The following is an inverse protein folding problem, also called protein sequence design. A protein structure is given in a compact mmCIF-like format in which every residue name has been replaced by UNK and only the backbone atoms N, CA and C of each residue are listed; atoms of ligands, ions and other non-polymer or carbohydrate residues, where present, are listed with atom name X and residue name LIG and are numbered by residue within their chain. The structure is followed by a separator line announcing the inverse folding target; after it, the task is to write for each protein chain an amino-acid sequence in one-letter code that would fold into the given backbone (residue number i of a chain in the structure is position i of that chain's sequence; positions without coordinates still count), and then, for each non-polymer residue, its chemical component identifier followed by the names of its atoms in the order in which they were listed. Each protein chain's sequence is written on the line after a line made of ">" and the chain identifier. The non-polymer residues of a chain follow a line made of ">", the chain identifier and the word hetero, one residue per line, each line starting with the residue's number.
data_IF_318688484228
#
_entry.id   IF_318688484228
#
_cell.length_a   1.000
_cell.length_b   1.000
_cell.length_c   1.000
_cell.angle_alpha   90.00
_cell.angle_beta   90.00
_cell.angle_gamma   90.00
#
_symmetry.space_group_name_H-M   'P 1'
#
loop_
_entity.id
_entity.type
_entity.pdbx_description
1 polymer ?
#
# COMPACT_ATOMS: atom_id res chain seq x y z
N UNK A 1 5.69 -23.00 3.27
CA UNK A 1 6.07 -22.07 4.14
C UNK A 1 7.07 -21.09 3.88
N UNK A 2 8.16 -21.24 3.32
CA UNK A 2 8.97 -20.55 2.73
C UNK A 2 8.63 -18.85 2.29
N UNK A 3 7.26 -19.47 1.14
CA UNK A 3 6.63 -18.31 0.57
C UNK A 3 5.81 -17.04 1.42
N UNK A 4 5.08 -18.13 1.98
CA UNK A 4 4.19 -17.13 3.01
C UNK A 4 4.68 -16.35 4.37
N UNK A 5 5.79 -17.29 4.34
CA UNK A 5 6.70 -16.00 5.57
C UNK A 5 7.25 -15.21 4.95
N UNK A 6 7.70 -14.89 3.42
CA UNK A 6 8.31 -13.80 2.65
C UNK A 6 7.01 -13.17 2.62
N UNK A 7 6.11 -13.33 2.22
CA UNK A 7 4.58 -12.02 2.29
C UNK A 7 4.59 -11.53 3.64
N UNK A 8 4.54 -12.04 4.59
CA UNK A 8 3.91 -11.76 6.17
C UNK A 8 5.11 -11.16 6.61
N UNK A 9 5.78 -10.07 6.20
CA UNK A 9 6.84 -9.16 7.17
C UNK A 9 5.50 -8.77 7.96
N UNK A 10 6.49 -8.61 9.67
CA UNK A 10 5.88 -8.30 10.86
C UNK A 10 4.59 -8.64 11.18
N UNK A 11 4.52 -9.63 10.87
CA UNK A 11 3.33 -10.57 11.20
C UNK A 11 3.64 -11.60 12.82
N UNK A 12 2.76 -11.66 13.71
CA UNK A 12 2.49 -12.02 14.34
C UNK A 12 2.13 -13.93 14.57
N UNK A 13 2.90 -14.45 15.40
CA UNK A 13 2.22 -15.99 15.42
C UNK A 13 0.41 -15.94 15.32
N UNK A 14 -0.09 -15.28 15.67
CA UNK A 14 -1.96 -14.88 15.79
C UNK A 14 -2.38 -14.64 14.94
N UNK A 15 -1.01 -13.85 13.94
CA UNK A 15 -1.75 -13.51 12.77
C UNK A 15 -1.39 -14.55 11.20
N UNK A 16 -0.15 -15.45 11.61
CA UNK A 16 0.01 -16.60 10.68
C UNK A 16 -1.21 -17.26 11.16
N UNK A 17 -1.51 -17.64 12.12
CA UNK A 17 -2.44 -18.55 12.38
C UNK A 17 -4.02 -18.30 11.95
N UNK A 18 -3.98 -16.71 11.88
CA UNK A 18 -5.15 -16.45 11.16
C UNK A 18 -5.10 -16.73 9.98
N UNK A 19 -4.35 -16.31 8.69
CA UNK A 19 -4.27 -16.64 8.12
C UNK A 19 -4.55 -18.26 7.55
N UNK A 20 -3.54 -19.45 8.17
CA UNK A 20 -3.89 -20.36 8.33
C UNK A 20 -5.80 -21.06 8.18
N UNK A 21 -6.14 -20.44 9.46
CA UNK A 21 -8.06 -20.12 9.31
C UNK A 21 -8.13 -19.85 7.88
N UNK A 22 -8.40 -18.81 7.81
CA UNK A 22 -8.80 -17.95 6.53
C UNK A 22 -8.56 -18.98 5.10
N UNK A 23 -7.63 -19.57 5.05
CA UNK A 23 -7.33 -20.43 3.94
C UNK A 23 -8.31 -21.26 3.77
N UNK A 24 -8.37 -22.13 5.05
CA UNK A 24 -9.01 -23.14 5.19
C UNK A 24 -10.61 -22.93 4.61
N UNK A 25 -11.11 -21.74 5.25
CA UNK A 25 -12.55 -21.51 5.25
C UNK A 25 -12.48 -20.90 3.60
N UNK A 26 -11.46 -20.06 2.97
CA UNK A 26 -11.11 -20.31 1.27
C UNK A 26 -11.54 -21.36 0.92
N UNK A 27 -10.79 -22.06 1.39
CA UNK A 27 -10.97 -23.81 0.59
C UNK A 27 -12.30 -24.48 0.83
N UNK A 28 -12.72 -24.40 2.33
CA UNK A 28 -14.32 -24.88 2.06
C UNK A 28 -15.27 -24.25 1.33
N UNK A 29 -14.97 -22.73 1.53
CA UNK A 29 -16.15 -22.23 0.29
C UNK A 29 -16.19 -22.56 -1.18
N UNK A 30 -15.02 -23.17 -1.58
CA UNK A 30 -14.95 -23.36 -3.03
C UNK A 30 -15.04 -24.99 -3.00
N UNK A 31 -15.25 -25.79 -2.30
CA UNK A 31 -15.76 -27.14 -2.02
C UNK A 31 -14.42 -28.14 -1.98
N UNK A 32 -13.03 -27.61 -1.62
CA UNK A 32 -12.26 -28.01 -2.19
C UNK A 32 -12.22 -29.28 -0.87
N UNK A 33 -11.00 -29.72 -0.98
CA UNK A 33 -10.49 -30.96 0.28
C UNK A 33 -8.80 -30.86 0.99
N UNK A 34 -8.86 -30.17 0.15
CA UNK A 34 -7.50 -29.66 0.24
C UNK A 34 -7.23 -28.08 0.13
N UNK A 35 -6.53 -27.73 1.47
CA UNK A 35 -5.68 -26.24 1.36
C UNK A 35 -4.48 -25.62 0.07
N UNK A 36 -4.89 -25.48 -0.78
CA UNK A 36 -3.45 -24.91 -1.90
C UNK A 36 -2.53 -23.27 -1.26
N UNK A 37 -1.56 -23.57 -2.51
CA UNK A 37 -0.93 -22.45 -1.93
C UNK A 37 -1.88 -21.38 -2.36
N UNK A 38 -2.61 -21.41 -2.89
CA UNK A 38 -3.74 -20.07 -4.28
C UNK A 38 -4.43 -19.80 -2.68
N UNK A 39 -4.92 -20.94 -1.95
CA UNK A 39 -5.97 -20.49 -0.91
C UNK A 39 -5.32 -19.19 -0.10
N UNK A 40 -3.92 -19.92 0.40
CA UNK A 40 -3.09 -19.09 1.21
C UNK A 40 -3.21 -17.44 1.11
N UNK A 41 -2.13 -17.59 -0.61
CA UNK A 41 -2.31 -15.98 -0.99
C UNK A 41 -3.59 -14.97 -1.13
N UNK A 42 -5.09 -16.15 -1.30
CA UNK A 42 -6.02 -15.49 -0.98
C UNK A 42 -6.55 -14.89 0.23
N UNK A 43 -5.99 -15.88 1.01
CA UNK A 43 -6.08 -15.73 2.29
C UNK A 43 -5.01 -13.85 3.32
N UNK A 44 -4.01 -14.18 2.49
CA UNK A 44 -2.79 -13.36 2.88
C UNK A 44 -3.25 -12.03 2.50
N UNK A 45 -3.96 -11.79 1.39
CA UNK A 45 -4.36 -10.87 0.69
C UNK A 45 -5.62 -9.80 1.58
N UNK A 46 -6.70 -11.19 1.80
CA UNK A 46 -7.59 -10.47 2.71
C UNK A 46 -7.14 -10.56 4.11
N UNK A 47 -6.56 -10.75 4.48
CA UNK A 47 -5.63 -10.53 6.13
C UNK A 47 -5.18 -8.98 5.74
N UNK A 48 -4.46 -8.82 5.22
CA UNK A 48 -3.41 -7.57 4.46
C UNK A 48 -4.38 -6.23 4.08
N UNK A 49 -5.17 -6.49 3.44
CA UNK A 49 -5.58 -5.93 2.54
C UNK A 49 -7.56 -5.62 2.37
N UNK A 50 -8.08 -6.27 3.35
CA UNK A 50 -9.16 -6.67 3.35
C UNK A 50 -10.27 -7.90 2.50
N UNK A 51 -11.15 -7.84 2.63
CA UNK A 51 -12.22 -8.55 2.03
C UNK A 51 -12.49 -7.66 0.70
N UNK A 52 -12.39 -9.11 -0.77
CA UNK A 52 -12.93 -7.95 -1.79
C UNK A 52 -13.77 -7.65 -1.63
N UNK A 53 -14.63 -6.44 -2.63
CA UNK A 53 -15.97 -6.00 -2.50
C UNK A 53 -16.26 -6.04 -4.17
N UNK A 54 -17.25 -7.51 -4.32
CA UNK A 54 -17.40 -8.00 -5.16
C UNK A 54 -19.19 -7.36 -5.79
N UNK A 55 -19.45 -6.57 -4.44
CA UNK A 55 -20.48 -6.26 -4.89
C UNK A 55 -20.87 -4.91 -5.97
N UNK A 56 -19.51 -4.15 -5.65
CA UNK A 56 -19.11 -2.91 -6.18
C UNK A 56 -19.12 -2.89 -7.46
N UNK A 57 -19.99 -2.53 -8.54
CA UNK A 57 -20.11 -2.04 -9.54
C UNK A 57 -19.75 -0.76 -9.78
N UNK A 58 -17.85 -0.93 -10.51
CA UNK A 58 -17.66 0.39 -10.11
C UNK A 58 -17.43 0.70 -12.32
N UNK A 59 -17.94 1.75 -12.50
CA UNK A 59 -18.20 2.10 -14.18
C UNK A 59 -16.87 2.01 -14.59
N UNK A 60 -16.52 1.78 -16.28
CA UNK A 60 -15.80 2.14 -16.56
C UNK A 60 -14.58 3.28 -16.38
N UNK A 61 -15.28 4.08 -16.56
CA UNK A 61 -14.23 5.42 -15.90
C UNK A 61 -14.13 5.40 -14.53
N UNK A 62 -14.59 4.62 -13.29
CA UNK A 62 -13.86 4.74 -12.14
C UNK A 62 -13.11 3.61 -12.34
N UNK A 63 -12.73 2.95 -13.52
CA UNK A 63 -11.58 1.61 -13.26
C UNK A 63 -10.90 2.05 -13.85
N UNK A 64 -10.83 2.85 -15.14
CA UNK A 64 -9.56 3.72 -15.77
C UNK A 64 -8.85 4.68 -15.39
N UNK A 65 -9.64 5.35 -13.91
CA UNK A 65 -9.43 6.66 -13.57
C UNK A 65 -7.96 5.37 -12.39
N UNK A 66 -8.99 4.34 -11.26
CA UNK A 66 -8.30 3.90 -10.49
C UNK A 66 -6.94 3.17 -10.91
N UNK A 67 -7.37 2.70 -11.94
CA UNK A 67 -6.00 1.92 -13.26
C UNK A 67 -4.53 2.93 -13.04
N UNK A 68 -4.65 4.07 -14.02
CA UNK A 68 -4.25 4.77 -13.74
C UNK A 68 -3.37 5.35 -12.55
N UNK A 69 -4.18 5.99 -11.71
CA UNK A 69 -3.65 6.20 -10.13
C UNK A 69 -2.86 5.11 -9.58
N UNK A 70 -3.45 3.90 -9.59
CA UNK A 70 -2.26 2.70 -8.94
C UNK A 70 -1.23 2.38 -10.34
N UNK A 71 -1.57 2.95 -11.68
CA UNK A 71 -0.82 2.69 -12.22
C UNK A 71 0.72 3.82 -12.18
N UNK A 72 0.39 4.92 -11.39
CA UNK A 72 1.61 5.99 -11.21
C UNK A 72 1.70 5.52 -10.24
N UNK A 73 1.59 5.32 -8.69
CA UNK A 73 2.13 4.52 -8.05
C UNK A 73 3.11 3.66 -7.85
N UNK A 74 3.02 2.64 -8.99
CA UNK A 74 3.74 1.57 -9.39
C UNK A 74 4.68 2.08 -10.16
N UNK A 75 4.35 2.98 -11.16
CA UNK A 75 5.98 3.60 -12.19
C UNK A 75 6.87 4.07 -11.02
N UNK A 76 6.31 5.10 -10.44
CA UNK A 76 7.02 5.99 -9.41
C UNK A 76 7.85 4.69 -8.66
N UNK A 77 7.36 4.17 -8.14
CA UNK A 77 7.89 3.10 -6.80
C UNK A 77 8.87 1.72 -7.68
N UNK A 78 9.01 1.48 -8.87
CA UNK A 78 9.96 0.80 -10.09
C UNK A 78 11.22 2.08 -10.30
N UNK A 79 10.57 2.97 -10.21
CA UNK A 79 12.24 4.32 -10.49
C UNK A 79 12.46 5.07 -9.13
N UNK A 80 12.24 4.17 -7.83
CA UNK A 80 12.52 4.76 -6.81
C UNK A 80 13.45 3.51 -6.58
N UNK A 81 14.80 3.89 -5.81
CA UNK A 81 16.48 2.69 -5.90
C UNK A 81 15.68 2.45 -4.60
N UNK A 82 14.86 3.38 -3.86
CA UNK A 82 14.64 3.58 -2.08
C UNK A 82 13.64 3.01 -1.46
N UNK A 83 12.44 2.84 -2.91
CA UNK A 83 11.55 2.23 -2.81
C UNK A 83 11.25 0.59 -2.43
N UNK A 84 10.84 0.20 -1.54
CA UNK A 84 10.51 -1.72 -1.53
C UNK A 84 9.76 -1.76 -2.69
N UNK A 85 10.35 -2.92 -2.92
CA UNK A 85 9.58 -3.97 -4.12
C UNK A 85 8.61 -3.81 -4.26
N UNK A 86 7.85 -3.70 -5.15
CA UNK A 86 6.33 -3.71 -5.69
C UNK A 86 5.78 -5.78 -5.06
N UNK A 87 5.00 -5.83 -4.71
CA UNK A 87 4.56 -7.41 -4.48
C UNK A 87 3.19 -7.56 -5.33
N UNK A 88 2.42 -6.19 -5.37
CA UNK A 88 1.08 -6.79 -5.92
C UNK A 88 0.50 -5.21 -6.37
N UNK A 89 0.02 -5.13 -7.53
CA UNK A 89 -1.07 -3.94 -7.97
C UNK A 89 -2.09 -4.67 -8.52
N UNK A 90 -3.65 -3.92 -7.76
CA UNK A 90 -5.03 -4.26 -8.03
C UNK A 90 -5.78 -2.77 -8.00
N UNK A 91 -6.60 -2.87 -9.10
CA UNK A 91 -8.16 -2.39 -9.22
C UNK A 91 -9.20 -3.53 -8.24
N UNK A 92 -9.01 -4.06 -8.29
CA UNK A 92 -9.77 -5.12 -7.26
C UNK A 92 -10.12 -3.92 -5.89
N UNK A 93 -11.73 -3.73 -5.70
CA UNK A 93 -11.90 -2.73 -4.44
C UNK A 93 -11.80 -3.78 -3.38
N UNK A 94 -10.92 -3.29 -2.33
CA UNK A 94 -10.69 -3.69 -1.29
C UNK A 94 -11.08 -3.03 0.40
N UNK A 95 -12.04 -3.62 1.03
CA UNK A 95 -11.90 -2.72 2.51
C UNK A 95 -12.77 -1.38 1.95
N UNK A 96 -11.86 -0.23 1.69
CA UNK A 96 -12.22 1.31 1.62
C UNK A 96 -11.44 1.47 0.24
N UNK A 97 -10.21 0.84 -0.15
CA UNK A 97 -9.56 1.17 -1.44
C UNK A 97 -10.10 0.57 -2.67
N UNK A 98 -10.42 1.45 -3.81
CA UNK A 98 -10.69 0.96 -4.91
C UNK A 98 -9.80 0.36 -6.12
N UNK A 99 -8.25 0.43 -5.66
CA UNK A 99 -7.21 0.01 -5.68
C UNK A 99 -6.18 -0.09 -4.63
N UNK A 100 -4.85 -0.60 -5.29
CA UNK A 100 -3.79 -1.04 -4.21
C UNK A 100 -2.47 -0.76 -4.96
N UNK A 101 -1.73 -0.46 -4.82
CA UNK A 101 -0.09 -0.94 -4.59
C UNK A 101 0.69 -1.57 -3.39
N UNK A 102 0.78 -2.78 -3.49
CA UNK A 102 1.33 -3.12 -1.87
C UNK A 102 2.80 -3.62 -2.71
N UNK A 103 3.74 -2.72 -1.77
CA UNK A 103 4.93 -2.86 -1.22
C UNK A 103 5.36 -3.41 -0.17
N UNK A 104 6.46 -4.53 -0.06
CA UNK A 104 6.75 -5.25 1.12
C UNK A 104 8.44 -5.22 0.84
N UNK A 105 8.76 -5.48 2.46
CA UNK A 105 10.36 -5.05 2.42
C UNK A 105 11.10 -6.22 2.32
N UNK A 106 12.26 -6.10 2.17
CA UNK A 106 13.09 -7.68 1.57
C UNK A 106 13.33 -8.15 3.18
N UNK A 107 13.45 -7.34 4.02
CA UNK A 107 13.76 -7.69 5.33
C UNK A 107 12.74 -6.88 6.60
N UNK A 108 13.04 -6.80 7.78
CA UNK A 108 12.32 -6.19 8.66
C UNK A 108 13.22 -5.10 8.92
N UNK A 109 12.27 -3.76 8.91
CA UNK A 109 13.40 -2.38 8.93
C UNK A 109 13.15 -2.07 10.25
N UNK A 110 13.99 -1.89 11.44
CA UNK A 110 13.53 -0.88 12.58
C UNK A 110 14.48 0.19 12.73
N UNK A 111 14.30 0.87 11.34
CA UNK A 111 14.59 2.42 11.13
C UNK A 111 14.52 2.89 9.70
N UNK A 112 14.04 3.74 9.66
CA UNK A 112 13.96 4.69 8.14
C UNK A 112 14.61 5.72 7.82
N UNK A 113 15.31 5.15 7.18
CA UNK A 113 16.36 6.19 6.36
C UNK A 113 15.58 7.43 5.43
N UNK A 114 16.34 8.60 5.78
CA UNK A 114 15.83 9.49 4.74
C UNK A 114 15.45 9.79 3.60
N UNK A 115 16.46 9.11 2.87
CA UNK A 115 16.33 8.62 1.33
C UNK A 115 14.43 7.83 1.68
N UNK A 116 14.76 6.49 2.38
CA UNK A 116 13.31 5.84 2.29
C UNK A 116 12.13 6.32 2.35
N UNK A 117 12.25 7.46 3.40
CA UNK A 117 10.55 8.41 3.48
C UNK A 117 10.73 9.55 2.56
N UNK A 118 11.82 10.24 1.40
CA UNK A 118 11.49 10.74 0.21
C UNK A 118 10.91 9.72 -0.66
N UNK A 119 11.56 8.74 -0.43
CA UNK A 119 11.06 7.78 -2.11
C UNK A 119 9.47 7.19 -1.81
N UNK A 120 9.31 7.45 -0.46
CA UNK A 120 7.74 7.05 0.02
C UNK A 120 6.96 7.92 -0.85
N UNK A 121 7.53 9.13 -0.18
CA UNK A 121 6.51 10.29 -0.42
C UNK A 121 6.06 11.07 -1.90
N UNK A 122 7.09 10.27 -2.59
CA UNK A 122 7.23 10.66 -4.02
C UNK A 122 6.55 9.57 -5.12
N UNK A 123 6.79 8.05 -3.97
CA UNK A 123 5.02 6.92 -4.36
C UNK A 123 4.34 7.37 -4.10
N UNK A 124 3.57 7.94 -2.62
CA UNK A 124 2.46 8.37 -2.72
C UNK A 124 1.68 9.47 -3.51
N UNK A 125 2.93 10.26 -3.95
CA UNK A 125 2.27 11.41 -5.14
C UNK A 125 1.61 10.70 -6.21
N UNK A 126 2.74 9.61 -6.27
CA UNK A 126 2.66 8.99 -8.13
C UNK A 126 1.13 8.63 -8.46
N UNK A 127 0.00 8.68 -8.01
CA UNK A 127 -1.51 8.37 -8.26
C UNK A 127 -2.07 9.56 -8.76
N UNK A 128 -1.97 10.74 -7.86
CA UNK A 128 -2.46 11.94 -8.00
C UNK A 128 -1.49 12.92 -9.22
N UNK A 129 -0.43 12.78 -9.58
CA UNK A 129 0.12 12.81 -10.40
C UNK A 129 -0.08 12.04 -11.82
N UNK A 130 -0.52 10.88 -11.37
CA UNK A 130 -0.94 10.06 -13.23
C UNK A 130 -2.54 10.76 -13.40
N UNK A 131 -3.11 10.84 -12.61
CA UNK A 131 -4.52 11.75 -12.63
C UNK A 131 -4.59 12.56 -13.02
N UNK A 132 -3.64 13.67 -13.00
CA UNK A 132 -3.07 15.05 -13.47
C UNK A 132 -2.91 15.04 -15.09
N UNK A 133 -1.84 14.09 -15.11
CA UNK A 133 -1.15 14.15 -15.89
C UNK A 133 -2.33 13.04 -17.49
N UNK A 134 -3.14 12.01 -17.36
CA UNK A 134 -4.15 11.77 -18.05
C UNK A 134 -5.16 12.12 -18.29
N UNK A 135 -6.02 12.85 -16.94
CA UNK A 135 -7.36 13.70 -17.31
C UNK A 135 -7.07 14.78 -16.92
N UNK A 136 -6.00 15.46 -16.79
CA UNK A 136 -5.84 16.91 -16.38
C UNK A 136 -6.44 17.28 -15.30
N UNK A 137 -5.85 18.55 -14.64
CA UNK A 137 -6.07 19.32 -13.44
C UNK A 137 -7.96 19.28 -13.28
N UNK A 138 -8.10 19.50 -13.90
CA UNK A 138 -10.41 19.74 -13.70
C UNK A 138 -10.67 18.42 -13.20
N UNK A 139 -9.99 17.34 -13.36
CA UNK A 139 -10.44 16.23 -13.22
C UNK A 139 -10.45 15.14 -12.26
N UNK A 140 -8.93 15.50 -11.52
CA UNK A 140 -8.53 15.43 -10.54
C UNK A 140 -9.56 14.72 -9.32
N UNK A 141 -9.58 13.82 -8.89
CA UNK A 141 -10.36 13.39 -7.78
C UNK A 141 -9.92 13.41 -6.41
N UNK A 142 -10.37 13.14 -5.03
CA UNK A 142 -10.40 13.38 -3.81
C UNK A 142 -10.02 11.73 -3.43
N UNK A 143 -9.75 10.72 -4.60
CA UNK A 143 -9.21 9.05 -4.19
C UNK A 143 -7.65 9.54 -4.11
N UNK A 144 -7.02 10.56 -3.95
CA UNK A 144 -5.59 10.66 -3.29
C UNK A 144 -5.51 11.06 -1.88
N UNK A 145 -6.34 11.50 -1.66
CA UNK A 145 -7.05 12.36 0.12
C UNK A 145 -5.98 11.28 0.73
N UNK A 146 -5.54 10.05 0.90
CA UNK A 146 -5.24 9.04 2.26
C UNK A 146 -3.52 9.64 1.63
N UNK A 147 -3.00 9.57 0.42
CA UNK A 147 -1.95 9.45 -0.50
C UNK A 147 -1.22 10.97 0.08
N UNK A 148 -1.79 11.97 -0.20
CA UNK A 148 -1.84 13.55 0.67
C UNK A 148 -1.56 13.19 1.72
N UNK A 149 -2.62 13.07 2.78
CA UNK A 149 -2.30 12.80 4.11
C UNK A 149 -1.09 11.90 4.86
N UNK A 150 -0.80 10.83 4.22
CA UNK A 150 0.39 10.18 4.55
C UNK A 150 1.40 11.10 4.20
N UNK A 151 1.67 11.44 2.97
CA UNK A 151 2.98 12.04 2.95
C UNK A 151 3.10 13.35 3.42
N UNK A 152 2.04 13.83 3.44
CA UNK A 152 2.78 15.10 4.46
C UNK A 152 3.04 15.11 5.59
N UNK A 153 1.96 14.18 6.55
CA UNK A 153 2.34 13.96 8.00
C UNK A 153 3.97 12.95 7.75
N UNK A 154 4.26 12.75 6.87
CA UNK A 154 5.76 12.12 6.99
C UNK A 154 6.71 13.04 6.61
N UNK A 155 6.50 13.89 5.50
CA UNK A 155 7.08 15.44 5.43
C UNK A 155 7.47 16.31 6.71
N UNK A 156 5.81 16.60 7.72
CA UNK A 156 5.88 17.27 8.80
C UNK A 156 6.93 16.43 9.69
N UNK A 157 6.93 15.07 10.26
CA UNK A 157 7.10 14.46 10.97
C UNK A 157 8.74 14.27 10.63
N UNK A 158 9.19 14.30 9.13
CA UNK A 158 10.61 14.13 9.03
C UNK A 158 11.42 15.55 9.62
N UNK A 159 10.76 17.02 9.28
CA UNK A 159 10.93 18.22 10.04
C UNK A 159 10.98 18.52 11.19
N UNK A 160 9.59 17.90 12.06
CA UNK A 160 9.41 17.95 13.31
C UNK A 160 9.53 17.36 14.26
N UNK A 161 10.13 16.01 14.06
CA UNK A 161 10.47 14.96 15.03
C UNK A 161 11.69 14.22 15.16
N UNK A 162 12.03 14.40 13.06
CA UNK A 162 13.76 13.47 12.88
C UNK A 162 14.84 14.32 12.67
N UNK A 163 14.51 15.74 12.51
CA UNK A 163 15.48 16.71 12.70
C UNK A 163 15.84 16.44 11.41
N UNK A 164 15.40 16.44 10.06
CA UNK A 164 16.07 16.02 9.04
C UNK A 164 15.79 17.06 8.43
N UNK A 165 15.75 18.18 8.56
CA UNK A 165 15.29 19.24 7.86
C UNK A 165 16.96 20.33 7.78
N UNK A 166 17.39 20.42 6.69
CA UNK A 166 19.07 21.08 6.32
C UNK A 166 18.78 22.53 7.13
N UNK A 167 17.68 23.12 6.95
CA UNK A 167 17.81 24.63 7.13
C UNK A 167 17.35 24.85 8.90
N UNK A 168 16.91 23.43 9.69
CA UNK A 168 15.96 23.84 10.85
C UNK A 168 17.27 22.90 12.08
N UNK A 169 18.06 21.88 10.63
CA UNK A 169 18.93 20.97 11.81
C UNK A 169 18.33 20.29 12.74
N UNK A 170 19.09 19.17 13.51
CA UNK A 170 18.75 17.84 14.28
C UNK A 170 18.09 18.14 15.41
N UNK A 171 16.96 19.11 15.34
CA UNK A 171 16.18 19.53 16.49
C UNK A 171 14.89 18.60 16.32
N UNK A 172 14.30 18.74 18.19
CA UNK A 172 12.62 18.34 17.97
C UNK A 172 11.55 19.66 17.75
N UNK A 173 11.05 19.94 17.03
CA UNK A 173 9.81 21.06 17.17
C UNK A 173 8.49 20.60 17.83
N UNK A 174 8.34 20.81 19.15
CA UNK A 174 6.58 20.23 19.85
C UNK A 174 5.88 20.74 18.78
N UNK A 175 4.93 19.71 18.28
CA UNK A 175 3.89 20.11 18.05
C UNK A 175 2.77 21.25 18.81
N UNK A 176 2.58 22.50 19.40
CA UNK A 176 1.76 23.03 20.21
C UNK A 176 0.33 22.69 19.62
N UNK A 177 -0.18 21.97 19.52
CA UNK A 177 -1.62 21.72 19.39
C UNK A 177 -2.05 20.36 20.38
#
# INVERSE_FOLDING_TARGET
>A
IRTIARGTPGFSGADLANIVNESALLAARKNKKIVTMVDFEEAKDKVMMGSERRSLVMSQEEKELTAYHEGGHAIVALNQPASDPIHKATIIPRGRALGMVMRLPERDQLSMAREKMLADITVAMGGRVAEEIIFGDDKVTSGASSDIEMATKMARNMVTKYGMSEKLGPLQYLSLI
#
